data_IF_750439214935
#
_entry.id   IF_750439214935
#
_cell.length_a   1.000
_cell.length_b   1.000
_cell.length_c   1.000
_cell.angle_alpha   90.00
_cell.angle_beta   90.00
_cell.angle_gamma   90.00
#
_symmetry.space_group_name_H-M   'P 1'
#
loop_
_entity.id
_entity.type
_entity.pdbx_description
1 polymer ?
#
# COMPACT_ATOMS: atom_id res chain seq x y z
N UNK A 1 19.99 2.24 10.85
CA UNK A 1 18.85 3.44 10.39
C UNK A 1 17.54 2.64 9.68
N UNK A 2 16.67 3.56 10.32
CA UNK A 2 15.36 2.64 9.67
C UNK A 2 14.84 2.77 8.38
N UNK A 3 14.15 1.57 8.34
CA UNK A 3 13.48 1.69 7.13
C UNK A 3 12.36 2.81 6.60
N UNK A 4 12.00 3.38 5.85
CA UNK A 4 10.53 3.79 5.28
C UNK A 4 10.05 3.00 4.77
N UNK A 5 8.47 3.02 5.32
CA UNK A 5 7.42 2.05 4.95
C UNK A 5 6.27 2.26 3.87
N UNK A 6 6.37 1.62 3.30
CA UNK A 6 5.73 1.95 1.42
C UNK A 6 4.24 0.84 2.06
N UNK A 7 3.14 1.53 2.14
CA UNK A 7 1.89 0.74 1.75
C UNK A 7 1.44 0.55 0.19
N UNK A 8 2.09 -0.95 -0.18
CA UNK A 8 1.45 -1.68 -1.83
C UNK A 8 -0.14 -1.81 -1.34
N UNK A 9 -0.74 -1.35 -2.16
CA UNK A 9 -2.23 -1.71 -2.16
C UNK A 9 -2.60 -2.10 -3.93
N UNK A 10 -2.91 -3.16 -3.92
CA UNK A 10 -3.28 -3.91 -5.27
C UNK A 10 -4.37 -5.12 -4.81
N UNK A 11 -5.02 -5.40 -5.86
CA UNK A 11 -6.11 -6.40 -5.63
C UNK A 11 -5.43 -7.51 -6.31
N UNK A 12 -4.14 -7.27 -7.24
CA UNK A 12 -3.54 -8.61 -7.96
C UNK A 12 -2.40 -8.98 -7.15
N UNK A 13 -2.71 -10.45 -6.71
CA UNK A 13 -1.62 -10.74 -5.60
C UNK A 13 0.28 -10.72 -5.95
N UNK A 14 -0.24 -10.75 -7.43
CA UNK A 14 1.19 -11.33 -8.78
C UNK A 14 2.17 -9.88 -8.73
N UNK A 15 1.56 -9.20 -8.82
CA UNK A 15 1.99 -7.51 -9.05
C UNK A 15 2.56 -6.89 -7.71
N UNK A 16 1.48 -7.09 -6.53
CA UNK A 16 1.65 -6.64 -5.37
C UNK A 16 3.38 -7.31 -5.01
N UNK A 17 3.19 -8.84 -4.99
CA UNK A 17 4.57 -9.55 -4.95
C UNK A 17 5.69 -9.09 -5.27
N UNK A 18 5.47 -8.62 -6.93
CA UNK A 18 6.93 -8.45 -7.61
C UNK A 18 6.87 -6.97 -6.60
N UNK A 19 5.73 -6.05 -7.05
CA UNK A 19 6.25 -4.61 -5.60
C UNK A 19 7.13 -4.65 -4.49
N UNK A 20 6.22 -5.55 -3.96
CA UNK A 20 7.03 -5.49 -2.48
C UNK A 20 8.00 -6.47 -3.24
N UNK A 21 9.23 -7.24 -3.69
CA UNK A 21 10.07 -7.65 -3.78
C UNK A 21 11.27 -6.64 -4.55
N UNK A 22 10.79 -5.83 -5.28
CA UNK A 22 11.80 -4.53 -5.45
C UNK A 22 12.16 -4.07 -4.51
N UNK A 23 11.07 -3.50 -3.68
CA UNK A 23 11.44 -2.22 -2.65
C UNK A 23 11.60 -2.82 -1.61
N UNK A 24 11.77 -4.47 -1.46
CA UNK A 24 12.87 -4.99 -0.41
C UNK A 24 14.06 -5.14 -0.57
N UNK A 25 14.46 -5.24 -1.68
CA UNK A 25 15.37 -5.59 -2.66
C UNK A 25 16.47 -3.84 -2.09
N UNK A 26 15.06 -2.90 -2.28
CA UNK A 26 15.88 -1.11 -2.05
C UNK A 26 15.77 -0.81 -0.68
N UNK A 27 15.73 -1.88 0.00
CA UNK A 27 15.28 -1.59 1.16
C UNK A 27 14.89 -0.94 2.29
N UNK A 28 13.30 -1.05 1.71
CA UNK A 28 12.58 -0.75 1.75
C UNK A 28 11.66 -1.67 3.11
N UNK A 29 10.54 -1.12 3.79
CA UNK A 29 9.64 -2.08 4.62
C UNK A 29 8.66 -1.71 3.76
N UNK A 30 7.89 -3.10 3.38
CA UNK A 30 6.43 -3.10 2.41
C UNK A 30 5.08 -3.62 3.57
N UNK A 31 4.56 -3.29 3.64
CA UNK A 31 2.72 -3.45 4.24
C UNK A 31 1.96 -4.00 2.77
N UNK A 32 1.06 -4.70 2.84
CA UNK A 32 0.22 -5.09 1.93
C UNK A 32 -1.03 -4.93 2.42
N UNK A 33 -1.42 -4.50 1.33
CA UNK A 33 -3.24 -4.56 1.13
C UNK A 33 -4.08 -5.00 0.21
N UNK A 34 -4.94 -5.95 -0.12
CA UNK A 34 -5.52 -6.47 -1.10
C UNK A 34 -6.80 -5.25 -1.79
N UNK A 35 -6.97 -4.24 -1.17
CA UNK A 35 -8.37 -3.11 -1.73
C UNK A 35 -8.11 -1.77 -0.74
N UNK A 36 -8.48 -0.80 -1.17
CA UNK A 36 -9.03 0.46 -0.39
C UNK A 36 -9.26 -0.03 0.80
N UNK A 37 -9.97 -0.67 1.09
CA UNK A 37 -10.66 -0.92 3.02
C UNK A 37 -9.54 -1.23 3.77
N UNK A 38 -8.79 -2.59 3.25
CA UNK A 38 -7.97 -2.85 4.02
C UNK A 38 -6.45 -1.92 4.13
N UNK A 39 -6.28 -1.59 3.08
CA UNK A 39 -5.18 0.20 2.67
C UNK A 39 -5.50 1.16 3.78
N UNK A 40 -6.81 1.60 3.97
CA UNK A 40 -7.35 2.43 5.11
C UNK A 40 -6.91 1.98 6.29
N UNK A 41 -7.47 0.87 6.70
CA UNK A 41 -7.25 -0.24 7.96
C UNK A 41 -5.70 -0.24 8.70
N UNK A 42 -5.12 -0.30 7.66
CA UNK A 42 -3.11 -0.53 8.04
C UNK A 42 -3.15 0.88 7.73
N UNK A 43 -3.52 1.88 7.13
CA UNK A 43 -2.56 3.46 7.15
C UNK A 43 -2.94 3.55 8.52
N UNK A 44 -4.00 3.83 9.48
CA UNK A 44 -4.50 4.33 10.34
C UNK A 44 -3.57 3.45 11.69
N UNK A 45 -4.08 2.06 11.24
CA UNK A 45 -2.91 1.58 12.35
C UNK A 45 -1.51 1.83 12.80
N UNK A 46 -1.05 1.88 11.15
CA UNK A 46 0.60 2.35 11.06
C UNK A 46 0.44 3.28 10.62
N UNK A 47 1.35 4.58 11.92
CA UNK A 47 1.32 5.99 11.71
C UNK A 47 2.62 6.47 11.20
N UNK A 48 3.53 5.17 10.75
CA UNK A 48 4.89 5.60 10.17
C UNK A 48 4.69 4.99 8.39
N UNK A 49 3.84 4.80 7.77
CA UNK A 49 3.88 5.09 6.20
C UNK A 49 3.97 5.99 5.61
N UNK A 50 5.51 6.43 4.85
CA UNK A 50 5.75 6.81 3.99
C UNK A 50 5.54 7.78 2.98
N UNK A 51 4.60 6.17 1.93
CA UNK A 51 4.56 6.30 1.05
C UNK A 51 3.16 5.57 0.48
N UNK A 52 2.06 5.36 -0.37
CA UNK A 52 1.44 4.69 -1.03
C UNK A 52 0.88 4.61 -1.93
N UNK A 53 1.10 3.08 -2.90
CA UNK A 53 1.07 2.66 -3.77
C UNK A 53 -0.20 2.24 -4.07
N UNK A 54 -0.76 2.64 -5.30
CA UNK A 54 -2.53 2.21 -5.22
C UNK A 54 -2.33 2.00 -6.74
N UNK A 55 -3.77 1.01 -6.72
CA UNK A 55 -3.91 0.51 -8.19
C UNK A 55 -5.48 1.04 -7.76
N UNK A 56 -5.61 1.93 -8.98
CA UNK A 56 -6.96 2.81 -8.78
C UNK A 56 -8.16 1.52 -9.39
N UNK A 57 -7.55 0.79 -10.13
CA UNK A 57 -8.72 -0.12 -10.86
C UNK A 57 -9.16 -1.67 -9.85
N UNK A 58 -8.86 -0.81 -8.49
CA UNK A 58 -9.69 -1.78 -7.21
C UNK A 58 -11.09 -2.19 -7.30
N UNK A 59 -11.83 -3.30 -7.23
CA UNK A 59 -13.15 -3.10 -7.06
C UNK A 59 -13.88 -2.77 -6.28
N UNK A 60 -13.32 -2.78 -4.64
CA UNK A 60 -13.98 -2.23 -3.23
C UNK A 60 -14.31 -1.04 -3.04
N UNK A 61 -13.16 -0.13 -3.40
CA UNK A 61 -12.76 1.27 -3.45
C UNK A 61 -11.89 1.85 -4.23
N UNK A 62 -11.93 2.80 -5.45
CA UNK A 62 -11.03 3.38 -6.40
C UNK A 62 -10.26 4.03 -5.82
N UNK A 63 -9.12 4.25 -6.36
CA UNK A 63 -7.97 5.10 -5.94
C UNK A 63 -8.05 6.57 -5.79
N UNK A 64 -8.90 7.26 -6.06
CA UNK A 64 -9.15 8.35 -6.21
C UNK A 64 -9.87 8.52 -4.51
N UNK A 65 -10.69 7.40 -4.28
CA UNK A 65 -11.28 7.60 -2.98
C UNK A 65 -10.86 7.13 -1.63
N UNK A 66 -9.42 5.70 -1.71
CA UNK A 66 -8.70 5.53 -1.05
C UNK A 66 -7.92 7.02 -0.67
N UNK A 67 -7.18 7.70 -1.75
CA UNK A 67 -6.47 9.27 -1.74
C UNK A 67 -7.37 9.84 -0.41
N UNK A 68 -8.64 10.29 -1.19
CA UNK A 68 -9.14 11.43 0.13
C UNK A 68 -9.21 11.04 1.62
N UNK A 69 -9.51 9.93 1.57
CA UNK A 69 -10.08 9.52 2.81
C UNK A 69 -8.54 9.17 4.14
N UNK A 70 -7.17 9.33 3.19
CA UNK A 70 -5.97 8.89 4.17
C UNK A 70 -5.54 10.47 4.03
N UNK A 71 -5.74 11.53 3.02
CA UNK A 71 -5.50 12.67 3.11
C UNK A 71 -6.43 13.67 3.95
#
# INVERSE_FOLDING_TARGET
MERLKILVVDDESRMRKLVKDFLTKSNYEVIEAEDGAQAIDLFFEQNDIALIILDVMMPNMDGWQVCKEIR
#
